data_IF_342039069028
#
_entry.id   IF_342039069028
#
_cell.length_a   1.000
_cell.length_b   1.000
_cell.length_c   1.000
_cell.angle_alpha   90.00
_cell.angle_beta   90.00
_cell.angle_gamma   90.00
#
_symmetry.space_group_name_H-M   'P 1'
#
loop_
_entity.id
_entity.type
_entity.pdbx_description
1 polymer ?
#
# COMPACT_ATOMS: atom_id res chain seq x y z
N UNK A 1 58.20 1.54 11.65
CA UNK A 1 58.14 -0.30 11.84
C UNK A 1 57.00 -0.44 12.74
N UNK A 2 55.52 0.46 12.11
CA UNK A 2 54.25 0.58 13.06
C UNK A 2 53.29 0.34 11.68
N UNK A 3 52.79 -0.55 10.87
CA UNK A 3 51.45 -1.25 10.33
C UNK A 3 51.77 -2.03 9.59
N UNK A 4 50.96 -3.03 10.26
CA UNK A 4 50.34 -4.17 9.94
C UNK A 4 49.43 -4.98 10.79
N UNK A 5 48.43 -4.38 11.57
CA UNK A 5 47.32 -5.33 12.49
C UNK A 5 45.96 -5.13 12.47
N UNK A 6 45.61 -4.66 10.89
CA UNK A 6 44.06 -4.21 10.74
C UNK A 6 43.13 -4.95 10.09
N UNK A 7 43.87 -6.45 9.94
CA UNK A 7 43.27 -6.95 8.99
C UNK A 7 42.20 -8.56 9.25
N UNK A 8 41.81 -8.58 10.96
CA UNK A 8 41.55 -9.33 11.60
C UNK A 8 39.94 -9.12 12.17
N UNK A 9 39.01 -7.96 11.51
CA UNK A 9 37.94 -7.99 12.58
C UNK A 9 36.55 -8.19 11.53
N UNK A 10 36.61 -9.07 10.64
CA UNK A 10 35.51 -10.05 10.64
C UNK A 10 35.04 -11.15 10.95
N UNK A 11 36.33 -11.73 11.10
CA UNK A 11 36.50 -13.37 11.52
C UNK A 11 35.99 -13.42 13.21
N UNK A 12 36.25 -12.66 13.67
CA UNK A 12 36.02 -12.99 14.88
C UNK A 12 34.97 -12.04 15.45
N UNK A 13 33.95 -11.70 14.65
CA UNK A 13 32.48 -11.34 14.77
C UNK A 13 31.51 -12.84 15.14
N UNK A 14 32.04 -13.70 14.68
CA UNK A 14 31.15 -15.27 14.54
C UNK A 14 31.76 -16.52 14.93
N UNK A 15 31.94 -16.04 16.12
CA UNK A 15 32.81 -17.12 16.79
C UNK A 15 31.59 -18.45 17.21
N UNK A 16 32.20 -19.71 16.80
CA UNK A 16 31.00 -20.82 16.54
C UNK A 16 31.77 -21.50 17.46
N UNK A 17 32.91 -21.31 18.57
CA UNK A 17 33.45 -22.16 18.99
C UNK A 17 32.14 -22.74 20.23
N UNK A 18 32.01 -24.11 21.09
CA UNK A 18 31.54 -24.88 21.95
C UNK A 18 32.04 -23.83 23.23
N UNK A 19 31.09 -23.28 23.70
CA UNK A 19 30.85 -22.11 24.97
C UNK A 19 31.61 -23.55 26.43
N UNK A 20 32.38 -23.06 27.25
CA UNK A 20 32.45 -23.94 28.24
C UNK A 20 31.20 -23.49 29.55
N UNK A 21 31.01 -24.66 30.40
CA UNK A 21 30.38 -24.25 31.25
C UNK A 21 30.31 -23.11 32.10
N UNK A 22 31.32 -22.61 32.86
CA UNK A 22 32.14 -21.61 33.45
C UNK A 22 31.73 -20.34 32.77
N UNK A 23 32.28 -20.41 31.53
CA UNK A 23 31.59 -18.94 29.94
C UNK A 23 30.69 -18.82 30.72
N UNK A 24 29.77 -20.06 30.20
CA UNK A 24 28.02 -19.63 30.60
C UNK A 24 27.35 -18.78 31.38
N UNK A 25 27.85 -19.83 32.54
CA UNK A 25 27.73 -19.28 34.12
C UNK A 25 28.15 -18.04 34.15
N UNK A 26 29.17 -17.53 33.85
CA UNK A 26 29.81 -15.80 33.99
C UNK A 26 28.96 -15.09 33.02
N UNK A 27 28.54 -15.90 31.40
CA UNK A 27 27.67 -14.77 31.07
C UNK A 27 26.50 -14.43 31.49
N UNK A 28 25.89 -15.23 32.42
CA UNK A 28 24.44 -15.25 32.74
C UNK A 28 24.32 -14.25 34.12
N UNK A 29 25.90 -14.09 34.46
CA UNK A 29 25.89 -12.59 35.69
C UNK A 29 26.45 -11.15 34.97
N UNK A 30 26.87 -11.64 34.25
CA UNK A 30 27.62 -10.61 33.18
C UNK A 30 26.69 -9.84 32.30
N UNK A 31 26.56 -8.64 32.42
CA UNK A 31 25.47 -7.53 31.63
C UNK A 31 26.02 -7.07 30.62
N UNK A 32 25.35 -6.69 29.51
CA UNK A 32 25.92 -6.36 28.47
C UNK A 32 26.48 -5.03 28.17
N UNK A 33 26.24 -4.12 29.31
CA UNK A 33 27.09 -2.41 29.30
C UNK A 33 28.20 -2.50 29.96
N UNK A 34 28.70 -3.93 29.95
CA UNK A 34 30.10 -3.71 30.40
C UNK A 34 31.77 -3.28 28.83
N UNK A 35 32.61 -2.93 29.20
CA UNK A 35 33.45 -2.82 28.68
C UNK A 35 33.98 -3.92 27.12
N UNK A 36 33.75 -4.98 27.95
CA UNK A 36 34.10 -6.35 26.94
C UNK A 36 33.30 -6.22 25.80
N UNK A 37 32.50 -5.55 25.83
CA UNK A 37 31.10 -5.75 24.64
C UNK A 37 31.27 -4.38 23.83
N UNK A 38 31.94 -3.53 24.10
CA UNK A 38 31.89 -2.20 23.51
C UNK A 38 31.61 -1.66 22.53
N UNK A 39 32.59 -2.71 21.41
CA UNK A 39 32.64 -2.95 19.88
C UNK A 39 30.86 -2.98 19.62
N UNK A 40 29.93 -4.45 20.02
CA UNK A 40 28.92 -3.96 19.68
C UNK A 40 27.89 -3.83 20.04
N UNK A 41 27.91 -2.58 21.75
CA UNK A 41 27.22 -1.89 21.77
C UNK A 41 27.50 -0.45 20.96
N UNK A 42 28.56 -0.27 19.92
CA UNK A 42 28.78 0.83 18.93
C UNK A 42 28.42 0.55 18.00
N UNK A 43 28.41 -0.81 17.60
CA UNK A 43 27.60 -0.89 16.36
C UNK A 43 26.18 -0.90 16.30
N UNK A 44 25.69 -1.41 17.68
CA UNK A 44 23.81 -1.04 17.90
C UNK A 44 23.63 -0.03 17.70
N UNK A 45 24.33 1.06 18.25
CA UNK A 45 24.56 2.45 18.41
C UNK A 45 24.31 3.22 17.11
N UNK A 46 25.60 2.45 16.14
CA UNK A 46 26.01 2.81 14.90
C UNK A 46 23.90 2.72 13.86
N UNK A 47 23.73 1.43 14.27
CA UNK A 47 22.13 0.98 13.51
C UNK A 47 21.15 2.11 14.29
N UNK A 48 21.19 2.20 15.63
CA UNK A 48 19.85 3.31 16.15
C UNK A 48 19.72 3.98 15.58
N UNK A 49 20.86 5.07 14.91
CA UNK A 49 21.27 5.85 14.55
C UNK A 49 20.49 6.04 13.45
N UNK A 50 20.95 4.93 12.50
CA UNK A 50 20.64 5.29 11.08
C UNK A 50 18.80 4.65 11.05
N UNK A 51 18.51 3.60 11.81
CA UNK A 51 17.21 4.09 12.03
C UNK A 51 16.25 4.69 12.72
N UNK A 52 16.51 5.80 13.22
CA UNK A 52 16.54 7.36 13.69
C UNK A 52 15.85 7.72 12.65
N UNK A 53 16.87 8.10 11.48
CA UNK A 53 16.93 9.16 10.71
C UNK A 53 16.25 8.58 9.57
N UNK A 54 15.99 7.45 9.33
CA UNK A 54 15.35 6.68 8.10
C UNK A 54 13.88 6.81 8.86
N UNK A 55 13.26 6.32 9.97
CA UNK A 55 12.01 6.59 10.03
C UNK A 55 11.68 7.61 10.44
N UNK A 56 12.23 8.90 11.20
CA UNK A 56 12.05 10.47 10.76
C UNK A 56 11.54 10.38 9.39
N UNK A 57 12.64 10.29 8.45
CA UNK A 57 12.39 10.26 7.36
C UNK A 57 11.12 10.34 6.34
N UNK A 58 11.05 8.62 6.99
CA UNK A 58 9.84 8.20 6.48
C UNK A 58 8.41 8.66 7.03
N UNK A 59 8.02 9.02 7.85
CA UNK A 59 7.19 9.69 8.78
C UNK A 59 6.84 10.63 8.53
N UNK A 60 8.00 12.01 8.00
CA UNK A 60 8.04 13.10 7.36
C UNK A 60 7.06 12.97 6.07
N UNK A 61 8.19 11.92 5.17
CA UNK A 61 7.61 12.20 3.68
C UNK A 61 6.02 11.00 3.93
N UNK A 62 5.69 10.62 4.39
CA UNK A 62 4.21 9.94 4.40
C UNK A 62 3.56 11.20 5.33
N UNK A 63 3.69 11.54 5.80
CA UNK A 63 2.93 13.28 6.51
C UNK A 63 2.79 14.28 5.14
N UNK A 64 3.83 14.39 3.96
CA UNK A 64 3.53 15.39 3.19
C UNK A 64 3.09 14.82 2.42
N UNK A 65 3.00 13.57 1.65
CA UNK A 65 2.33 13.01 0.87
C UNK A 65 0.26 12.55 1.40
N UNK A 66 0.42 13.14 2.78
CA UNK A 66 -1.32 12.84 3.40
C UNK A 66 -2.14 13.11 2.22
N UNK A 67 -2.08 14.54 1.37
CA UNK A 67 -3.13 14.73 0.60
C UNK A 67 -3.09 13.63 -1.06
N UNK A 68 -2.19 12.97 -0.65
CA UNK A 68 -2.23 12.06 -1.99
C UNK A 68 -3.27 11.24 -2.07
N UNK A 69 -3.86 10.65 -2.90
CA UNK A 69 -4.82 9.78 -3.55
C UNK A 69 -4.61 8.34 -2.83
N UNK A 70 -3.39 8.06 -3.06
CA UNK A 70 -3.15 6.36 -2.46
C UNK A 70 -3.22 6.85 -1.05
N UNK A 71 -2.61 7.77 0.09
CA UNK A 71 -2.75 7.78 1.65
C UNK A 71 -4.19 8.05 1.85
N UNK A 72 -5.05 8.84 1.04
CA UNK A 72 -6.28 9.27 1.72
C UNK A 72 -7.25 7.44 1.44
N UNK A 73 -7.02 6.84 0.50
CA UNK A 73 -7.92 5.40 0.26
C UNK A 73 -7.06 4.16 1.43
N UNK A 74 -5.95 4.43 1.67
CA UNK A 74 -5.42 3.81 3.01
C UNK A 74 -5.56 4.51 4.37
N UNK A 75 -6.63 5.76 4.42
CA UNK A 75 -6.61 6.00 5.48
C UNK A 75 -5.49 6.73 6.66
N UNK A 76 -5.23 7.76 6.33
CA UNK A 76 -4.29 8.47 6.74
C UNK A 76 -3.60 8.05 8.31
N UNK A 77 -4.81 8.58 8.92
CA UNK A 77 -4.84 8.35 10.43
C UNK A 77 -4.29 7.06 11.47
N UNK A 78 -4.84 6.12 10.81
CA UNK A 78 -4.54 4.66 11.08
C UNK A 78 -2.97 4.01 10.67
N UNK A 79 -2.90 4.75 9.67
CA UNK A 79 -1.30 4.33 8.99
C UNK A 79 -0.49 5.01 9.51
N UNK A 80 -0.72 6.28 9.66
CA UNK A 80 0.27 7.15 10.73
C UNK A 80 0.94 7.00 11.75
N UNK A 81 -0.41 6.78 12.21
CA UNK A 81 -0.43 6.46 13.99
C UNK A 81 0.13 5.02 14.31
N UNK A 82 0.04 3.89 13.36
CA UNK A 82 0.78 3.02 13.30
C UNK A 82 2.33 2.90 13.14
N UNK A 83 2.81 3.47 12.17
CA UNK A 83 4.19 4.57 12.03
C UNK A 83 4.94 4.40 13.17
N UNK A 84 4.34 5.42 13.79
CA UNK A 84 4.93 6.12 14.83
C UNK A 84 4.55 4.77 15.86
N UNK A 85 3.72 4.14 16.38
CA UNK A 85 3.97 3.17 17.12
C UNK A 85 4.73 2.30 17.24
N UNK A 86 5.05 2.04 15.81
CA UNK A 86 6.37 1.10 15.20
C UNK A 86 7.84 1.66 15.16
N UNK A 87 7.75 3.19 15.03
CA UNK A 87 9.13 3.11 15.48
C UNK A 87 9.29 3.80 16.73
N UNK A 88 8.29 3.57 17.75
CA UNK A 88 8.68 4.20 18.97
C UNK A 88 8.86 2.43 19.43
N UNK A 89 8.11 1.63 18.92
CA UNK A 89 8.54 -0.11 19.45
C UNK A 89 9.92 -0.08 18.91
N UNK A 90 10.11 -0.44 17.70
CA UNK A 90 11.88 -0.29 17.48
C UNK A 90 13.06 0.40 18.28
N UNK A 91 12.67 1.79 18.52
CA UNK A 91 13.49 2.04 19.50
C UNK A 91 13.42 1.99 20.68
N UNK A 92 12.41 1.21 21.53
CA UNK A 92 12.27 0.89 22.80
C UNK A 92 13.02 -0.75 22.70
N UNK A 93 13.04 -1.61 21.59
CA UNK A 93 13.50 -2.53 21.00
C UNK A 93 15.33 -2.71 20.92
N UNK A 94 15.93 -1.80 20.80
CA UNK A 94 17.15 -1.01 20.10
C UNK A 94 18.07 -0.96 21.82
N UNK A 95 17.07 -0.04 22.56
CA UNK A 95 17.26 0.84 23.02
C UNK A 95 18.37 0.02 24.71
N UNK A 96 17.87 -1.33 24.69
CA UNK A 96 18.78 -2.10 25.64
C UNK A 96 19.67 -2.42 25.39
N UNK A 97 20.16 -2.66 24.25
CA UNK A 97 21.67 -2.76 23.42
C UNK A 97 22.73 -2.23 23.86
N UNK A 98 22.83 -0.67 24.93
CA UNK A 98 23.50 0.08 24.19
C UNK A 98 23.24 1.02 25.77
N UNK A 99 22.10 0.83 26.54
CA UNK A 99 21.74 1.71 27.17
C UNK A 99 20.99 0.73 28.64
N UNK A 100 20.67 1.49 29.49
CA UNK A 100 19.91 1.25 31.11
C UNK A 100 18.22 1.85 30.05
N UNK A 101 17.59 0.46 30.70
CA UNK A 101 16.43 0.89 30.78
C UNK A 101 15.13 0.51 31.78
N UNK A 102 14.84 0.98 32.02
CA UNK A 102 13.61 0.68 33.47
C UNK A 102 12.38 -0.83 32.67
N UNK A 103 12.70 -1.56 33.71
CA UNK A 103 11.76 -3.03 33.62
C UNK A 103 10.24 -2.13 32.83
N UNK A 104 9.85 -1.27 33.78
CA UNK A 104 8.26 -1.04 33.31
C UNK A 104 8.10 -0.61 31.76
N UNK A 105 9.14 0.27 31.03
CA UNK A 105 9.16 0.36 29.70
C UNK A 105 8.83 -0.82 29.21
N UNK A 106 10.52 -1.63 29.26
CA UNK A 106 10.08 -2.63 28.30
C UNK A 106 8.52 -3.73 28.57
N UNK A 107 8.00 -3.88 29.87
CA UNK A 107 6.94 -4.43 29.85
C UNK A 107 5.77 -3.97 29.04
N UNK A 108 5.70 -2.07 29.10
CA UNK A 108 5.12 -1.56 28.28
C UNK A 108 5.06 -2.10 26.67
N UNK A 109 6.37 -1.55 26.45
CA UNK A 109 6.55 -1.73 24.85
C UNK A 109 6.15 -3.39 24.19
N UNK A 110 6.03 -4.35 25.60
CA UNK A 110 5.95 -5.24 24.97
C UNK A 110 4.59 -6.20 24.95
N UNK A 111 4.17 -5.68 25.99
CA UNK A 111 2.74 -5.82 26.61
C UNK A 111 1.52 -4.80 25.78
N UNK A 112 1.86 -3.82 25.61
CA UNK A 112 0.92 -2.61 25.04
C UNK A 112 1.17 -2.57 24.08
N UNK A 113 2.31 -1.53 23.51
CA UNK A 113 2.52 -0.91 21.95
C UNK A 113 3.02 -2.39 20.94
N UNK A 114 3.63 -3.26 21.44
CA UNK A 114 3.67 -4.59 20.13
C UNK A 114 2.08 -5.43 20.44
N UNK A 115 1.03 -5.41 21.13
CA UNK A 115 -0.41 -5.62 21.41
C UNK A 115 -0.99 -4.43 19.77
N UNK A 116 -0.98 -3.04 20.01
CA UNK A 116 -1.27 -1.88 19.48
C UNK A 116 -0.50 -2.23 17.89
N UNK A 117 0.58 -2.43 17.96
CA UNK A 117 1.10 -3.20 16.27
C UNK A 117 0.15 -4.06 15.94
N UNK A 118 0.25 -5.22 16.21
CA UNK A 118 -0.55 -6.65 15.81
C UNK A 118 -1.47 -6.05 15.22
N UNK A 119 -2.62 -5.42 16.37
CA UNK A 119 -4.07 -5.52 16.06
C UNK A 119 -3.89 -4.43 15.16
N UNK A 120 -2.93 -3.28 14.41
CA UNK A 120 -2.90 -2.24 13.39
C UNK A 120 -2.49 -3.08 12.21
N UNK A 121 -1.37 -3.94 11.98
CA UNK A 121 -1.22 -4.72 11.41
C UNK A 121 -2.46 -5.74 10.64
N UNK A 122 -3.30 -6.25 11.38
CA UNK A 122 -4.49 -7.01 11.46
C UNK A 122 -5.18 -5.91 10.43
N UNK A 123 -5.76 -4.63 10.75
CA UNK A 123 -6.48 -4.13 10.04
C UNK A 123 -6.75 -3.68 8.48
N UNK A 124 -4.97 -3.89 8.25
CA UNK A 124 -4.94 -3.64 6.89
C UNK A 124 -5.54 -4.90 5.89
N UNK A 125 -5.89 -6.30 6.70
CA UNK A 125 -6.33 -7.40 5.98
C UNK A 125 -7.57 -7.13 6.12
N UNK A 126 -8.01 -6.79 7.45
CA UNK A 126 -9.73 -6.46 7.95
C UNK A 126 -10.35 -5.72 6.83
N UNK A 127 -9.50 -4.47 6.63
CA UNK A 127 -10.33 -3.73 5.68
C UNK A 127 -10.52 -4.11 4.42
N UNK A 128 -9.72 -4.80 3.88
CA UNK A 128 -10.26 -5.67 2.44
C UNK A 128 -11.18 -6.26 2.66
N UNK A 129 -11.37 -7.17 3.53
CA UNK A 129 -12.33 -7.67 3.90
C UNK A 129 -13.70 -7.39 4.20
N UNK A 130 -13.88 -6.40 5.01
CA UNK A 130 -15.14 -5.52 5.39
C UNK A 130 -15.11 -4.67 4.24
N UNK A 131 -14.30 -4.25 3.42
CA UNK A 131 -14.58 -3.72 2.07
C UNK A 131 -15.58 -4.37 0.98
N UNK A 132 -15.13 -5.61 1.05
CA UNK A 132 -15.74 -6.91 -0.58
C UNK A 132 -16.58 -7.06 0.39
N UNK A 133 -16.83 -7.23 1.88
CA UNK A 133 -18.04 -7.82 2.01
C UNK A 133 -19.24 -6.87 2.11
N UNK A 134 -18.91 -5.26 2.59
CA UNK A 134 -20.16 -3.98 2.47
C UNK A 134 -20.52 -4.16 0.83
N UNK A 135 -19.66 -4.06 0.16
CA UNK A 135 -19.67 -4.28 -1.76
C UNK A 135 -20.31 -4.94 -1.87
N UNK A 136 -20.37 -6.68 -1.81
CA UNK A 136 -21.16 -7.21 -2.08
C UNK A 136 -22.76 -7.26 -1.77
N UNK A 137 -23.01 -6.71 -0.41
CA UNK A 137 -23.86 -6.30 0.24
C UNK A 137 -24.92 -5.07 -0.64
N UNK A 138 -24.14 -3.94 -1.54
CA UNK A 138 -24.48 -3.42 -2.29
C UNK A 138 -24.88 -4.02 -3.80
N UNK A 139 -24.35 -5.06 -4.44
CA UNK A 139 -24.80 -5.28 -5.34
C UNK A 139 -25.77 -6.44 -5.71
N UNK A 140 -26.09 -7.24 -4.15
CA UNK A 140 -27.36 -8.12 -4.32
C UNK A 140 -28.47 -6.69 -3.74
N UNK A 141 -28.16 -6.08 -3.03
CA UNK A 141 -29.40 -5.28 -2.62
C UNK A 141 -30.12 -4.60 -3.63
N UNK A 142 -29.01 -4.14 -4.74
CA UNK A 142 -29.80 -3.33 -6.21
C UNK A 142 -30.29 -4.39 -7.00
N UNK A 143 -29.70 -5.79 -7.04
CA UNK A 143 -30.43 -6.78 -7.48
C UNK A 143 -31.81 -7.07 -7.18
N UNK A 144 -31.52 -6.89 -5.92
CA UNK A 144 -32.76 -7.39 -5.24
C UNK A 144 -34.17 -5.90 -5.65
N UNK A 145 -33.32 -4.91 -5.67
CA UNK A 145 -34.89 -3.44 -5.99
C UNK A 145 -34.76 -3.73 -7.27
N UNK A 146 -34.03 -4.42 -8.24
CA UNK A 146 -34.56 -4.67 -9.69
C UNK A 146 -35.45 -5.58 -9.79
N UNK A 147 -35.53 -6.75 -9.10
CA UNK A 147 -36.08 -7.47 -8.99
C UNK A 147 -37.79 -7.73 -8.55
N UNK A 148 -38.27 -6.46 -7.67
CA UNK A 148 -39.18 -6.04 -7.23
C UNK A 148 -39.61 -4.89 -7.87
N UNK A 149 -39.54 -4.73 -9.61
CA UNK A 149 -40.07 -4.10 -10.43
C UNK A 149 -39.82 -2.43 -10.63
N UNK A 150 -38.86 -2.16 -9.10
CA UNK A 150 -39.05 -0.26 -8.56
C UNK A 150 -37.92 0.03 -10.15
N UNK A 151 -38.38 0.73 -10.76
CA UNK A 151 -37.67 1.26 -12.01
C UNK A 151 -36.74 2.37 -11.17
N UNK A 152 -35.49 2.03 -11.61
CA UNK A 152 -34.08 2.69 -11.13
C UNK A 152 -33.81 4.23 -11.55
N UNK A 153 -34.59 5.36 -10.63
CA UNK A 153 -34.81 6.82 -11.58
C UNK A 153 -32.99 6.84 -11.37
N UNK A 154 -32.19 6.98 -12.78
CA UNK A 154 -31.03 6.91 -13.08
C UNK A 154 -30.07 7.95 -13.00
N UNK A 155 -30.69 9.56 -12.54
CA UNK A 155 -30.36 10.46 -12.24
C UNK A 155 -29.88 10.87 -10.77
N UNK A 156 -29.91 9.86 -9.91
CA UNK A 156 -28.95 10.53 -8.95
C UNK A 156 -27.87 9.24 -8.54
N UNK A 157 -26.50 9.53 -8.78
CA UNK A 157 -25.40 8.46 -8.70
C UNK A 157 -25.55 8.61 -7.37
N UNK A 158 -25.44 7.29 -6.22
CA UNK A 158 -25.15 6.84 -5.36
C UNK A 158 -23.63 6.86 -4.70
N UNK A 159 -23.19 7.63 -4.93
CA UNK A 159 -21.87 8.78 -4.70
C UNK A 159 -21.55 9.04 -2.84
N UNK A 160 -22.92 9.17 -2.47
CA UNK A 160 -23.01 9.59 -0.92
C UNK A 160 -23.43 7.85 -0.01
N UNK A 161 -22.79 7.00 -0.90
CA UNK A 161 -23.02 5.47 -0.07
C UNK A 161 -21.45 5.02 0.19
N UNK A 162 -20.17 5.45 -0.06
CA UNK A 162 -19.10 4.94 -0.06
C UNK A 162 -18.39 5.34 1.04
N UNK A 163 -18.89 6.55 1.40
CA UNK A 163 -18.21 7.47 2.53
C UNK A 163 -18.54 7.33 3.54
N UNK A 164 -19.82 6.48 3.92
CA UNK A 164 -20.77 5.73 4.80
C UNK A 164 -20.28 4.44 5.06
N UNK A 165 -20.36 3.80 4.24
CA UNK A 165 -19.46 2.75 4.35
C UNK A 165 -17.63 2.94 5.45
N UNK A 166 -17.20 3.34 4.38
CA UNK A 166 -16.00 4.03 4.98
C UNK A 166 -15.59 4.38 6.34
N UNK A 167 -16.88 5.52 6.75
CA UNK A 167 -16.58 5.54 8.11
C UNK A 167 -17.09 4.27 8.82
N UNK A 168 -17.83 3.68 9.14
CA UNK A 168 -18.33 2.20 9.62
C UNK A 168 -17.40 1.81 9.88
N UNK A 169 -16.43 1.09 8.83
CA UNK A 169 -15.18 0.54 8.16
C UNK A 169 -14.37 0.83 9.60
N UNK A 170 -14.29 2.06 9.02
CA UNK A 170 -12.86 2.42 10.04
C UNK A 170 -13.63 3.00 11.56
N UNK A 171 -14.64 3.19 12.20
CA UNK A 171 -15.02 2.58 13.37
C UNK A 171 -15.04 1.04 13.94
N UNK A 172 -15.28 0.62 12.91
CA UNK A 172 -14.85 -1.02 13.33
C UNK A 172 -13.26 -1.19 13.63
N UNK A 173 -12.85 -0.78 12.31
CA UNK A 173 -11.20 -1.01 12.34
C UNK A 173 -10.31 -0.32 13.57
N UNK A 174 -10.90 0.96 14.16
CA UNK A 174 -10.77 1.22 15.83
C UNK A 174 -11.01 0.49 16.76
N UNK A 175 -12.57 0.20 16.77
CA UNK A 175 -12.45 -1.24 17.68
C UNK A 175 -11.68 -2.27 18.05
N UNK A 176 -11.22 -2.94 16.93
CA UNK A 176 -10.53 -3.85 16.68
C UNK A 176 -9.51 -3.24 17.18
N UNK A 177 -8.79 -2.39 17.08
CA UNK A 177 -6.94 -2.40 17.85
C UNK A 177 -7.69 -1.79 19.36
N UNK A 178 -8.64 -0.77 19.68
CA UNK A 178 -8.56 -0.13 20.88
C UNK A 178 -9.29 -1.29 21.93
N UNK A 179 -9.93 -2.12 21.70
CA UNK A 179 -10.80 -2.83 22.30
C UNK A 179 -9.26 -3.77 23.31
N UNK A 180 -8.54 -4.60 22.53
CA UNK A 180 -7.60 -5.66 22.82
C UNK A 180 -6.07 -5.01 23.39
N UNK A 181 -5.94 -3.34 23.00
CA UNK A 181 -5.00 -2.50 23.39
C UNK A 181 -5.44 -2.36 25.05
N UNK A 182 -6.65 -2.03 24.92
CA UNK A 182 -7.03 -1.33 27.08
C UNK A 182 -7.21 -3.19 27.62
N UNK A 183 -7.90 -3.73 26.77
CA UNK A 183 -7.42 -5.04 27.57
C UNK A 183 -6.46 -5.31 28.21
N UNK A 184 -5.11 -4.94 27.38
CA UNK A 184 -3.85 -5.89 27.85
C UNK A 184 -3.23 -4.38 28.90
N UNK A 185 -3.72 -3.64 28.78
CA UNK A 185 -3.00 -2.17 29.72
C UNK A 185 -3.63 -2.69 30.99
N UNK A 186 -5.00 -2.78 31.27
CA UNK A 186 -6.21 -3.48 32.53
C UNK A 186 -4.98 -4.63 33.03
N UNK A 187 -4.94 -5.76 31.97
CA UNK A 187 -4.38 -7.09 32.52
C UNK A 187 -2.55 -7.01 33.27
N UNK A 188 -2.00 -6.21 32.33
CA UNK A 188 -0.85 -5.70 32.66
C UNK A 188 -0.36 -4.58 33.82
N UNK A 189 -1.56 -4.17 34.57
CA UNK A 189 -1.59 -3.13 35.27
C UNK A 189 -2.13 -3.64 36.92
N UNK A 190 -3.24 -5.36 36.55
CA UNK A 190 -3.64 -6.03 37.58
C UNK A 190 -2.57 -7.13 38.02
N UNK A 191 -1.93 -7.96 37.09
CA UNK A 191 -0.48 -8.45 37.33
C UNK A 191 0.68 -7.70 38.02
N UNK A 192 0.76 -7.04 37.67
CA UNK A 192 1.91 -5.27 38.00
C UNK A 192 1.46 -5.49 39.82
N UNK A 193 0.18 -5.22 40.40
CA UNK A 193 -0.30 -5.08 41.41
C UNK A 193 -0.57 -6.14 42.31
N UNK A 194 -1.00 -7.39 41.63
CA UNK A 194 -1.33 -8.43 42.26
C UNK A 194 -0.40 -9.53 43.01
N UNK A 195 0.59 -9.45 41.83
CA UNK A 195 1.36 -10.57 41.68
C UNK A 195 2.48 -10.18 43.07
N UNK A 196 2.42 -10.99 43.96
CA UNK A 196 3.33 -10.94 44.98
C UNK A 196 5.43 -10.62 44.37
N UNK A 197 6.05 -9.45 45.03
CA UNK A 197 7.21 -9.08 44.98
C UNK A 197 7.15 -8.51 43.74
N UNK A 198 6.23 -8.30 42.66
CA UNK A 198 6.46 -7.31 41.25
C UNK A 198 6.99 -5.98 41.17
N UNK A 199 6.85 -5.27 42.62
CA UNK A 199 7.54 -4.09 42.76
C UNK A 199 8.78 -4.30 42.67
N UNK A 200 9.23 -4.98 43.40
CA UNK A 200 10.71 -5.20 43.81
C UNK A 200 10.97 -5.42 42.69
N UNK A 201 10.72 -6.53 41.80
CA UNK A 201 11.23 -7.45 40.59
C UNK A 201 11.55 -6.43 39.85
N UNK A 202 10.21 -5.86 39.63
CA UNK A 202 10.27 -4.68 38.00
C UNK A 202 9.73 -3.32 38.90
N UNK A 203 10.80 -2.40 39.55
CA UNK A 203 10.48 -0.98 39.73
C UNK A 203 10.47 -0.31 38.12
N UNK A 204 9.47 0.33 38.30
CA UNK A 204 8.79 0.98 37.05
C UNK A 204 9.74 2.28 36.37
N UNK A 205 10.91 2.90 37.27
CA UNK A 205 11.33 4.01 37.19
C UNK A 205 12.88 3.60 37.98
N UNK A 206 13.43 2.68 37.78
CA UNK A 206 14.91 2.46 38.05
C UNK A 206 15.14 1.71 36.69
N UNK A 207 16.62 2.66 36.05
CA UNK A 207 17.27 2.56 35.19
C UNK A 207 18.14 0.85 35.67
N UNK A 208 17.93 -0.42 35.38
CA UNK A 208 18.86 -1.52 35.07
C UNK A 208 19.25 -1.73 33.87
N UNK A 209 20.58 -2.72 34.26
CA UNK A 209 20.68 -3.49 32.60
C UNK A 209 19.38 -4.67 32.40
N UNK A 210 18.53 -4.01 31.69
CA UNK A 210 17.04 -5.25 30.85
C UNK A 210 17.74 -6.57 30.46
N UNK A 211 18.76 -6.60 29.48
CA UNK A 211 19.24 -7.56 29.32
C UNK A 211 19.71 -8.51 30.07
N UNK A 212 20.31 -7.97 31.22
CA UNK A 212 20.84 -9.22 32.52
C UNK A 212 19.18 -9.34 33.10
N UNK A 213 18.59 -8.37 33.35
CA UNK A 213 17.04 -8.99 33.65
C UNK A 213 16.83 -9.98 33.04
N UNK A 214 16.20 -10.10 31.67
CA UNK A 214 15.37 -10.73 30.78
C UNK A 214 16.81 -11.92 31.39
N UNK A 215 18.22 -12.09 30.86
CA UNK A 215 18.21 -13.48 31.49
C UNK A 215 18.31 -14.29 32.20
N UNK A 216 17.85 -13.66 33.34
CA UNK A 216 17.94 -14.13 35.04
C UNK A 216 16.22 -13.93 34.57
N UNK A 217 15.45 -14.21 33.69
CA UNK A 217 13.96 -14.17 34.08
C UNK A 217 13.26 -13.44 35.09
N UNK A 218 13.65 -12.21 35.43
CA UNK A 218 13.30 -11.19 36.43
C UNK A 218 11.95 -10.43 35.52
N UNK A 219 10.66 -10.77 36.38
CA UNK A 219 9.69 -10.74 35.96
C UNK A 219 9.28 -11.30 34.69
N UNK A 220 8.90 -13.12 34.28
CA UNK A 220 8.42 -13.59 33.68
C UNK A 220 7.22 -13.77 33.41
N UNK A 221 6.39 -13.42 35.04
CA UNK A 221 5.25 -13.34 34.85
C UNK A 221 4.31 -12.05 34.20
N UNK A 222 5.19 -10.78 34.23
CA UNK A 222 4.50 -10.07 33.33
C UNK A 222 4.82 -10.20 31.92
N UNK A 223 5.21 -10.89 31.18
CA UNK A 223 5.35 -11.62 30.03
C UNK A 223 4.88 -12.06 29.61
N UNK A 224 3.75 -13.21 30.45
CA UNK A 224 2.78 -14.25 30.21
C UNK A 224 2.20 -13.51 29.12
N UNK A 225 1.53 -12.12 29.57
CA UNK A 225 0.35 -11.55 28.70
C UNK A 225 0.55 -11.06 26.84
N UNK A 226 2.41 -10.86 26.54
CA UNK A 226 2.68 -11.06 25.34
C UNK A 226 2.55 -12.70 24.74
N UNK A 227 2.72 -13.82 25.42
CA UNK A 227 2.86 -14.56 24.80
C UNK A 227 1.61 -14.81 24.40
N UNK A 228 0.79 -14.70 24.96
CA UNK A 228 -1.06 -14.83 24.98
C UNK A 228 -1.77 -14.19 23.81
N UNK A 229 -1.10 -12.89 23.65
CA UNK A 229 -1.93 -11.91 22.85
C UNK A 229 -1.07 -12.35 21.75
N UNK A 230 0.79 -12.96 21.36
CA UNK A 230 1.23 -13.49 20.22
C UNK A 230 0.65 -14.91 19.53
N UNK A 231 0.05 -15.61 20.47
CA UNK A 231 -0.90 -16.79 20.22
C UNK A 231 -1.96 -16.24 19.72
N UNK A 232 -2.65 -15.14 20.19
CA UNK A 232 -3.56 -14.82 19.65
C UNK A 232 -3.71 -14.34 18.47
N UNK A 233 -2.85 -13.61 18.33
CA UNK A 233 -2.66 -12.79 17.03
C UNK A 233 -2.30 -13.68 15.92
N UNK A 234 -1.19 -15.15 16.10
CA UNK A 234 -1.46 -16.01 15.09
C UNK A 234 -2.47 -16.58 14.57
N UNK A 235 -3.30 -17.14 15.43
CA UNK A 235 -4.56 -17.40 15.10
C UNK A 235 -5.65 -16.60 14.34
N UNK A 236 -5.65 -15.39 14.68
CA UNK A 236 -5.78 -14.26 13.85
C UNK A 236 -5.65 -13.80 12.54
N UNK A 237 -4.29 -13.77 12.44
CA UNK A 237 -3.74 -13.97 11.15
C UNK A 237 -4.18 -15.07 9.87
N UNK A 238 -3.50 -16.79 10.65
CA UNK A 238 -4.01 -17.34 9.90
C UNK A 238 -5.45 -17.60 9.86
N UNK A 239 -6.75 -16.79 10.18
CA UNK A 239 -8.04 -16.95 9.83
C UNK A 239 -8.45 -15.49 9.55
N UNK A 240 -7.30 -14.69 8.97
CA UNK A 240 -7.17 -14.02 8.36
C UNK A 240 -6.70 -14.49 6.49
N UNK A 241 -5.65 -15.10 6.76
CA UNK A 241 -5.41 -15.54 5.68
C UNK A 241 -6.33 -16.50 5.04
N UNK A 242 -7.03 -17.14 5.78
CA UNK A 242 -8.43 -18.31 5.43
C UNK A 242 -9.68 -17.18 4.85
N UNK A 243 -9.85 -15.69 5.37
CA UNK A 243 -11.06 -15.28 4.76
C UNK A 243 -10.42 -14.58 3.55
N UNK A 244 -9.28 -13.83 3.26
CA UNK A 244 -8.32 -13.56 1.94
C UNK A 244 -8.48 -14.53 0.68
N UNK A 245 -8.40 -15.82 1.45
CA UNK A 245 -8.51 -16.81 -0.15
C UNK A 245 -10.25 -16.89 -0.82
N UNK A 246 -10.98 -16.34 0.62
CA UNK A 246 -12.49 -16.13 0.18
C UNK A 246 -13.19 -15.05 -0.80
N UNK A 247 -11.89 -14.10 -0.72
CA UNK A 247 -12.27 -12.82 -1.53
C UNK A 247 -12.33 -13.51 -2.52
N UNK A 248 -13.15 -13.45 -3.47
CA UNK A 248 -13.77 -14.12 -4.83
C UNK A 248 -13.02 -13.10 -5.44
N UNK A 249 -12.16 -12.30 -5.39
CA UNK A 249 -12.55 -11.28 -6.64
C UNK A 249 -10.31 -11.10 -6.69
N UNK A 250 -10.03 -11.97 -6.16
CA UNK A 250 -8.17 -11.72 -6.23
C UNK A 250 -8.26 -12.60 -7.69
N UNK A 251 -9.41 -13.67 -8.26
CA UNK A 251 -9.30 -13.85 -9.42
C UNK A 251 -9.79 -13.49 -10.54
N UNK A 252 -11.19 -12.85 -10.28
CA UNK A 252 -12.28 -12.33 -10.96
C UNK A 252 -12.24 -10.94 -11.19
N UNK A 253 -11.35 -10.31 -10.65
CA UNK A 253 -11.61 -8.98 -10.42
C UNK A 253 -9.79 -8.16 -10.22
N UNK A 254 -9.10 -8.89 -9.50
CA UNK A 254 -8.12 -9.45 -9.80
C UNK A 254 -7.30 -9.90 -10.73
N UNK A 255 -6.49 -8.69 -11.42
CA UNK A 255 -5.42 -9.07 -12.15
C UNK A 255 -5.54 -10.41 -13.10
N UNK A 256 -6.58 -10.70 -13.37
CA UNK A 256 -6.21 -11.23 -15.07
C UNK A 256 -6.05 -10.21 -15.81
N UNK A 257 -4.80 -10.91 -16.06
CA UNK A 257 -3.74 -9.79 -16.56
C UNK A 257 -4.58 -8.86 -17.76
N UNK A 258 -4.98 -7.64 -16.82
CA UNK A 258 -5.65 -6.26 -18.05
C UNK A 258 -4.60 -5.53 -18.33
N UNK A 259 -3.16 -5.62 -17.63
CA UNK A 259 -2.49 -5.47 -18.25
C UNK A 259 -1.63 -6.02 -19.52
N UNK A 260 -2.76 -7.14 -20.06
CA UNK A 260 -2.75 -7.69 -21.20
C UNK A 260 -3.04 -6.73 -22.48
N UNK A 261 -2.08 -6.29 -23.32
CA UNK A 261 -2.36 -5.36 -24.21
C UNK A 261 -3.32 -5.26 -24.96
N UNK A 262 -3.71 -6.43 -25.17
CA UNK A 262 -4.85 -7.34 -25.74
C UNK A 262 -6.31 -6.76 -25.14
N UNK A 263 -6.22 -6.92 -23.93
CA UNK A 263 -7.57 -6.27 -22.99
C UNK A 263 -7.49 -4.58 -23.11
N UNK A 264 -6.51 -4.00 -23.21
CA UNK A 264 -6.41 -2.84 -23.13
C UNK A 264 -7.01 -2.47 -24.65
N UNK A 265 -6.53 -2.58 -25.34
CA UNK A 265 -7.11 -2.49 -26.16
C UNK A 265 -8.67 -2.84 -26.65
N UNK A 266 -9.09 -4.17 -26.04
CA UNK A 266 -10.21 -4.60 -26.51
C UNK A 266 -11.13 -3.46 -25.53
N UNK A 267 -10.93 -2.70 -24.62
CA UNK A 267 -11.39 -1.84 -23.37
C UNK A 267 -11.64 -0.58 -24.36
N UNK A 268 -10.58 0.11 -25.30
CA UNK A 268 -10.22 0.70 -26.55
C UNK A 268 -11.39 1.17 -27.10
N UNK A 269 -11.57 -0.11 -27.75
CA UNK A 269 -12.20 -0.47 -29.13
C UNK A 269 -14.08 -1.29 -28.36
N UNK A 270 -14.39 -0.65 -27.20
CA UNK A 270 -15.66 -1.08 -26.49
C UNK A 270 -15.75 0.49 -26.76
N UNK A 271 -16.69 1.01 -27.36
CA UNK A 271 -17.27 2.47 -27.22
C UNK A 271 -18.16 2.54 -25.19
N UNK A 272 -18.87 1.37 -25.04
CA UNK A 272 -19.39 1.68 -24.02
C UNK A 272 -18.36 1.03 -22.35
N UNK A 273 -17.40 0.58 -22.91
CA UNK A 273 -16.52 0.48 -21.72
C UNK A 273 -15.36 1.71 -21.89
N UNK A 274 -15.04 2.30 -23.19
CA UNK A 274 -14.81 3.84 -22.90
C UNK A 274 -15.75 5.06 -22.32
N UNK A 275 -16.66 5.25 -22.36
CA UNK A 275 -17.94 5.49 -21.84
C UNK A 275 -17.76 5.25 -20.16
N UNK A 276 -17.81 4.22 -19.66
CA UNK A 276 -17.71 3.95 -18.24
C UNK A 276 -16.07 4.52 -17.56
N UNK A 277 -14.76 4.21 -18.32
CA UNK A 277 -13.37 4.79 -18.03
C UNK A 277 -13.94 6.47 -18.35
N UNK A 278 -14.62 7.08 -19.18
CA UNK A 278 -14.18 8.51 -19.49
C UNK A 278 -15.12 9.06 -17.85
N UNK A 279 -16.43 8.25 -17.10
CA UNK A 279 -16.91 8.47 -16.21
C UNK A 279 -15.80 8.58 -14.79
N UNK A 280 -15.12 7.17 -14.91
CA UNK A 280 -14.15 6.89 -14.11
C UNK A 280 -13.32 8.04 -13.60
N UNK A 281 -12.59 8.27 -14.92
CA UNK A 281 -11.31 9.75 -15.32
C UNK A 281 -12.11 11.44 -14.59
N UNK A 282 -13.37 11.23 -14.92
CA UNK A 282 -13.65 12.44 -14.60
C UNK A 282 -13.94 12.51 -12.81
N UNK A 283 -14.35 11.80 -12.33
CA UNK A 283 -14.78 10.78 -10.94
C UNK A 283 -12.87 11.15 -10.12
N UNK A 284 -12.13 10.88 -10.81
CA UNK A 284 -10.45 10.56 -10.94
C UNK A 284 -9.75 11.62 -10.82
N UNK A 285 -10.19 12.68 -11.63
CA UNK A 285 -9.44 14.13 -11.99
C UNK A 285 -8.51 13.37 -12.94
N UNK A 286 -8.16 12.85 -14.06
CA UNK A 286 -7.45 11.81 -14.76
C UNK A 286 -8.02 12.25 -16.42
N UNK A 287 -8.64 13.30 -16.26
CA UNK A 287 -9.56 13.41 -17.75
C UNK A 287 -8.47 13.82 -18.65
N UNK A 288 -7.67 14.26 -18.63
CA UNK A 288 -6.35 13.98 -19.73
C UNK A 288 -6.05 13.15 -20.45
N UNK A 289 -6.17 11.95 -19.42
CA UNK A 289 -5.77 10.56 -20.48
C UNK A 289 -6.99 9.77 -21.23
N UNK A 290 -8.47 10.67 -20.75
CA UNK A 290 -9.60 10.02 -21.91
C UNK A 290 -9.65 10.94 -22.88
N UNK A 291 -9.18 12.47 -22.84
CA UNK A 291 -9.17 13.24 -23.99
C UNK A 291 -8.37 12.91 -24.68
N UNK A 292 -6.82 12.80 -24.18
CA UNK A 292 -5.96 12.48 -25.11
C UNK A 292 -6.17 11.06 -25.73
N UNK A 293 -6.83 10.08 -25.14
CA UNK A 293 -7.38 8.61 -26.18
C UNK A 293 -8.46 9.08 -27.18
N UNK A 294 -9.39 10.04 -26.83
CA UNK A 294 -10.58 10.82 -27.64
C UNK A 294 -9.30 11.24 -28.94
N UNK A 295 -8.85 12.47 -28.98
CA UNK A 295 -8.32 13.00 -29.85
C UNK A 295 -7.05 12.02 -30.62
N UNK A 296 -6.58 11.16 -29.87
CA UNK A 296 -5.60 10.05 -30.81
C UNK A 296 -6.77 9.34 -31.51
N UNK A 297 -7.90 8.97 -31.15
CA UNK A 297 -8.81 8.26 -32.16
C UNK A 297 -9.47 8.95 -33.22
N UNK A 298 -9.36 10.39 -32.76
CA UNK A 298 -9.63 11.47 -33.90
C UNK A 298 -8.76 11.70 -35.12
N UNK A 299 -7.37 11.64 -34.66
CA UNK A 299 -6.11 11.54 -35.57
C UNK A 299 -6.18 10.38 -36.33
N UNK A 300 -6.41 9.04 -35.88
CA UNK A 300 -6.15 7.85 -36.08
C UNK A 300 -7.67 8.08 -37.51
N UNK A 301 -8.60 8.49 -37.16
CA UNK A 301 -9.76 8.48 -38.12
C UNK A 301 -9.57 9.55 -39.54
N UNK A 302 -8.58 10.51 -39.12
CA UNK A 302 -8.10 11.52 -39.84
C UNK A 302 -6.76 11.20 -41.24
N UNK A 303 -6.01 10.28 -40.84
CA UNK A 303 -5.25 9.23 -41.14
C UNK A 303 -5.70 8.06 -42.07
N UNK A 304 -6.61 7.68 -41.51
CA UNK A 304 -7.14 6.13 -41.97
C UNK A 304 -8.20 7.02 -43.43
N UNK A 305 -8.74 8.19 -43.17
CA UNK A 305 -9.16 8.45 -44.26
C UNK A 305 -8.66 9.44 -45.39
N UNK A 306 -7.26 10.17 -45.10
CA UNK A 306 -6.33 10.61 -46.48
C UNK A 306 -5.52 8.89 -46.96
N UNK A 307 -5.50 8.21 -46.11
CA UNK A 307 -4.63 6.93 -47.32
C UNK A 307 -5.48 6.25 -47.68
N UNK A 308 -6.90 6.36 -47.68
CA UNK A 308 -8.55 6.18 -48.36
C UNK A 308 -8.30 6.87 -49.54
N UNK A 309 -8.23 8.10 -49.81
CA UNK A 309 -8.19 9.15 -50.66
C UNK A 309 -6.99 9.21 -51.15
N UNK A 310 -6.05 8.98 -51.08
CA UNK A 310 -4.70 8.84 -51.45
C UNK A 310 -4.52 7.73 -52.38
N UNK A 311 -5.22 6.53 -52.04
CA UNK A 311 -4.89 5.49 -52.93
C UNK A 311 -5.96 4.91 -53.88
N UNK A 312 -6.99 5.93 -53.68
CA UNK A 312 -7.99 6.47 -54.93
C UNK A 312 -7.70 7.39 -55.84
N UNK A 313 -6.69 8.22 -55.52
CA UNK A 313 -5.89 9.13 -56.54
C UNK A 313 -4.83 8.47 -57.56
N UNK A 314 -4.26 8.04 -56.34
CA UNK A 314 -2.84 6.60 -57.35
C UNK A 314 -3.86 5.57 -58.20
N UNK A 315 -4.95 5.55 -57.36
CA UNK A 315 -5.49 3.96 -58.68
C UNK A 315 -5.55 5.07 -60.19
N UNK A 316 -6.55 6.15 -60.05
CA UNK A 316 -6.82 7.03 -61.27
C UNK A 316 -5.52 7.41 -61.62
N UNK A 317 -4.72 7.57 -60.97
CA UNK A 317 -2.89 8.33 -61.67
C UNK A 317 -3.28 10.02 -61.36
N UNK A 318 -4.10 10.62 -60.61
CA UNK A 318 -3.95 11.84 -60.31
C UNK A 318 -3.38 12.23 -58.75
N UNK A 319 -2.87 12.50 -58.27
CA UNK A 319 -2.22 12.82 -56.97
C UNK A 319 -2.87 14.60 -56.42
N UNK A 320 -2.93 15.00 -56.94
CA UNK A 320 -3.73 16.04 -56.94
C UNK A 320 -5.47 16.16 -56.16
N UNK A 321 -6.11 15.20 -56.43
CA UNK A 321 -7.25 14.62 -56.19
C UNK A 321 -7.30 14.73 -54.50
N UNK A 322 -6.54 14.61 -53.71
CA UNK A 322 -6.09 14.01 -52.71
C UNK A 322 -6.54 15.59 -51.81
N UNK A 323 -5.73 16.56 -52.64
CA UNK A 323 -6.00 18.23 -51.76
C UNK A 323 -6.78 18.80 -52.04
N UNK A 324 -7.74 18.08 -53.00
CA UNK A 324 -9.57 18.38 -52.69
C UNK A 324 -10.61 18.04 -52.37
N UNK A 325 -10.13 16.76 -51.54
CA UNK A 325 -10.76 16.10 -50.47
C UNK A 325 -10.74 17.90 -49.19
N UNK A 326 -12.50 17.63 -48.48
CA UNK A 326 -12.47 18.25 -47.35
C UNK A 326 -11.85 17.58 -45.86
N UNK A 327 -10.94 17.80 -45.67
CA UNK A 327 -10.77 17.26 -44.34
C UNK A 327 -11.44 17.84 -43.42
N UNK A 328 -11.65 19.21 -43.61
CA UNK A 328 -12.23 19.93 -42.60
C UNK A 328 -13.94 19.41 -42.24
N UNK A 329 -14.60 19.10 -43.14
CA UNK A 329 -15.83 18.94 -43.56
C UNK A 329 -15.98 17.40 -42.72
N UNK A 330 -15.20 16.75 -42.90
CA UNK A 330 -15.18 15.24 -42.74
C UNK A 330 -14.31 15.20 -41.26
N UNK A 331 -14.01 16.14 -40.65
CA UNK A 331 -13.38 16.56 -39.32
C UNK A 331 -14.81 16.99 -38.49
N UNK A 332 -15.38 17.74 -38.64
CA UNK A 332 -16.43 18.52 -37.83
C UNK A 332 -17.64 17.69 -38.21
N UNK A 333 -17.40 16.82 -39.25
CA UNK A 333 -18.46 15.52 -39.10
C UNK A 333 -18.55 14.29 -38.03
N UNK A 334 -17.05 14.17 -37.85
CA UNK A 334 -16.51 13.14 -36.80
C UNK A 334 -17.14 13.52 -35.67
N UNK A 335 -16.56 15.17 -35.12
CA UNK A 335 -16.97 15.68 -33.88
C UNK A 335 -18.54 15.96 -33.25
N UNK A 336 -19.42 15.58 -34.81
CA UNK A 336 -20.69 15.80 -34.33
C UNK A 336 -21.40 14.16 -34.65
N UNK A 337 -20.49 13.47 -34.36
CA UNK A 337 -20.43 11.81 -33.89
C UNK A 337 -22.23 11.20 -34.95
N UNK A 338 -22.00 12.33 -36.39
CA UNK A 338 -22.72 11.39 -37.68
C UNK A 338 -21.88 10.67 -38.64
N UNK A 339 -20.53 10.18 -38.26
CA UNK A 339 -20.27 9.39 -38.94
C UNK A 339 -20.35 8.15 -38.73
N UNK A 340 -20.98 6.94 -38.96
CA UNK A 340 -20.62 5.40 -38.94
C UNK A 340 -19.44 5.01 -39.60
N UNK A 341 -18.58 4.91 -38.92
CA UNK A 341 -16.91 4.89 -39.60
C UNK A 341 -17.43 2.79 -40.17
N UNK A 342 -16.90 3.06 -41.31
CA UNK A 342 -16.58 1.59 -42.05
C UNK A 342 -15.40 1.15 -40.91
N UNK A 343 -15.56 -0.53 -40.55
CA UNK A 343 -14.46 -1.45 -39.93
C UNK A 343 -13.14 -1.08 -40.30
N UNK A 344 -12.41 -0.04 -38.97
CA UNK A 344 -11.09 -0.13 -39.67
C UNK A 344 -10.22 -1.29 -39.67
N UNK A 345 -10.82 -2.38 -39.42
CA UNK A 345 -10.14 -3.49 -39.39
C UNK A 345 -8.79 -3.96 -40.82
N UNK A 346 -9.33 -3.59 -41.95
CA UNK A 346 -8.30 -3.76 -42.52
C UNK A 346 -6.95 -2.61 -42.82
N UNK A 347 -6.99 -2.16 -41.73
CA UNK A 347 -6.19 -0.54 -41.88
C UNK A 347 -4.76 -1.19 -41.35
N UNK A 348 -4.02 -1.39 -41.99
CA UNK A 348 -2.58 -1.54 -41.81
C UNK A 348 -1.79 -0.15 -42.14
N UNK A 349 -1.35 0.18 -40.68
CA UNK A 349 -0.42 1.79 -40.76
C UNK A 349 0.98 1.06 -41.33
N UNK A 350 1.45 2.48 -42.65
CA UNK A 350 2.76 2.14 -42.74
C UNK A 350 3.52 3.64 -42.00
N UNK A 351 4.62 2.86 -41.09
CA UNK A 351 5.21 3.92 -40.03
C UNK A 351 6.33 4.94 -41.09
N UNK A 352 6.55 4.38 -42.50
CA UNK A 352 7.16 5.19 -42.76
C UNK A 352 6.63 7.07 -43.64
N UNK A 353 5.78 6.54 -43.63
CA UNK A 353 4.80 7.71 -44.43
C UNK A 353 4.66 8.86 -43.93
N UNK A 354 5.23 10.06 -44.40
CA UNK A 354 5.34 11.23 -44.10
C UNK A 354 4.24 11.98 -43.75
N UNK A 355 3.60 12.75 -42.36
CA UNK A 355 2.76 13.05 -41.99
C UNK A 355 2.59 14.15 -43.11
N UNK A 356 0.82 14.31 -44.10
CA UNK A 356 0.52 15.11 -45.07
C UNK A 356 0.24 16.27 -44.87
N UNK A 357 0.92 17.46 -45.73
CA UNK A 357 0.41 18.38 -45.06
C UNK A 357 -1.08 18.95 -44.88
N UNK A 358 -2.11 18.28 -45.58
CA UNK A 358 -3.47 18.01 -45.34
C UNK A 358 -4.15 18.03 -43.81
N UNK A 359 -3.19 17.08 -43.30
CA UNK A 359 -3.85 16.44 -41.93
C UNK A 359 -2.49 17.18 -40.51
N UNK A 360 -1.71 18.01 -41.16
CA UNK A 360 -0.78 18.29 -39.93
C UNK A 360 -1.30 19.65 -38.99
N UNK A 361 -2.46 20.04 -39.20
CA UNK A 361 -3.08 20.67 -38.28
C UNK A 361 -3.60 20.29 -37.43
N UNK A 362 -4.49 18.73 -37.88
CA UNK A 362 -4.57 17.90 -36.43
C UNK A 362 -3.68 17.18 -35.65
N UNK A 363 -2.77 17.02 -36.31
CA UNK A 363 -1.02 16.28 -35.15
C UNK A 363 -0.58 17.46 -34.25
N UNK A 364 -0.53 19.04 -35.07
CA UNK A 364 -0.04 20.02 -34.44
C UNK A 364 -1.05 19.94 -32.73
N UNK A 365 -2.42 19.76 -33.16
CA UNK A 365 -3.55 20.69 -32.36
C UNK A 365 -3.70 19.34 -31.19
N UNK A 366 -3.17 17.78 -31.54
CA UNK A 366 -3.27 16.89 -30.71
C UNK A 366 -1.95 17.17 -29.56
N UNK A 367 -0.97 17.58 -30.23
CA UNK A 367 0.49 17.57 -29.79
C UNK A 367 0.69 18.44 -28.60
N UNK A 368 -0.59 19.96 -29.09
CA UNK A 368 -0.23 20.89 -28.20
C UNK A 368 -1.08 20.58 -26.60
N UNK A 369 -1.84 19.60 -26.98
CA UNK A 369 -3.23 19.96 -26.19
C UNK A 369 -2.63 19.21 -24.44
#
# INVERSE_FOLDING_TARGET
MSNLNKRYYFKDIFDFHTVSSDEYENYLKEGFLVDKYASEQHVYLGIFILFIIYGISSLVFFFILRDSYIIRQRGFLLTFTGGILAFINVILGLWPQFGKISCGVTVLSANVINVALNFIFLTRSYRVIFNYHFNIFKVSSIKNRKSKGKAFKGTIEPNNYLPKINKRINKLLFLIVFIPTLISVIITGLVYLIAEGMKDKCPIFVFEDAMLSLKNNQGKELFRVVIIYGFLFFILSFVNAIALFYVKDANKYGIKPSSSIQYFYKVLNTPSLVNELKSIAIKEFSVENVLFWENYQLVQKMVYRYQLEYKKAKEIGDEHMVSQYDFEEYYQQIQQGSFSASSMDEYSYDPNMPVPKEIMPYYTSFYHM
#
